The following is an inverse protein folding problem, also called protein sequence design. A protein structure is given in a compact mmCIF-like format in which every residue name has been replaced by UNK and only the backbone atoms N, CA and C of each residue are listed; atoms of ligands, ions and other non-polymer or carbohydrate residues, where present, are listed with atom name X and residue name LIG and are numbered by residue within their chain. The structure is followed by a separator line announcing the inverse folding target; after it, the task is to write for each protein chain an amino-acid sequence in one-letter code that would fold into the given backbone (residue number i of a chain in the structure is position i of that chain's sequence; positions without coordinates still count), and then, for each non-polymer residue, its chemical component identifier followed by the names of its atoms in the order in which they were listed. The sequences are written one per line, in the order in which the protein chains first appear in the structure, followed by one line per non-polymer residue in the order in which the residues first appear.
data_IF_079784756732
#
_entry.id   IF_079784756732
#
_cell.length_a   1.000
_cell.length_b   1.000
_cell.length_c   1.000
_cell.angle_alpha   90.00
_cell.angle_beta   90.00
_cell.angle_gamma   90.00
#
_symmetry.space_group_name_H-M   'P 1'
#
loop_
_entity.id
_entity.type
_entity.pdbx_description
1 polymer ?
#
# COMPACT_ATOMS: atom_id res chain seq x y z
N UNK A 1 12.62 -30.10 23.08
CA UNK A 1 13.18 -28.96 23.33
C UNK A 1 13.08 -28.33 22.04
N UNK A 2 11.26 -27.87 22.27
CA UNK A 2 10.71 -27.17 21.24
C UNK A 2 11.38 -25.71 20.54
N UNK A 3 11.50 -25.66 19.28
CA UNK A 3 11.81 -24.59 18.62
C UNK A 3 10.53 -24.66 17.11
N UNK A 4 9.63 -24.34 17.64
CA UNK A 4 8.52 -24.51 16.39
C UNK A 4 8.52 -22.75 15.79
N UNK A 5 9.60 -23.01 14.87
CA UNK A 5 10.38 -21.24 14.11
C UNK A 5 8.85 -21.59 13.15
N UNK A 6 7.74 -21.32 13.77
CA UNK A 6 6.43 -20.87 13.09
C UNK A 6 7.04 -19.14 12.66
N UNK A 7 7.81 -19.31 11.67
CA UNK A 7 8.13 -18.21 10.63
C UNK A 7 6.87 -17.65 9.64
N UNK A 8 5.76 -17.34 10.12
CA UNK A 8 4.94 -16.61 9.09
C UNK A 8 5.58 -15.90 8.27
N UNK A 9 6.06 -16.69 7.38
CA UNK A 9 6.03 -16.01 6.33
C UNK A 9 5.95 -15.14 5.08
N UNK A 10 5.39 -14.21 5.56
CA UNK A 10 4.64 -12.75 5.20
C UNK A 10 5.36 -12.13 4.40
N UNK A 11 4.69 -12.42 3.13
CA UNK A 11 5.44 -11.90 1.86
C UNK A 11 5.85 -10.18 1.86
N UNK A 12 6.88 -9.47 2.31
CA UNK A 12 7.05 -8.22 2.08
C UNK A 12 6.20 -7.55 1.20
N UNK A 13 5.48 -6.33 1.80
CA UNK A 13 5.17 -5.72 0.14
C UNK A 13 3.50 -4.98 0.72
N UNK A 14 2.63 -4.51 0.26
CA UNK A 14 1.56 -3.89 0.35
C UNK A 14 0.63 -4.62 0.50
N UNK A 15 -0.49 -4.54 1.26
CA UNK A 15 -1.55 -5.42 1.68
C UNK A 15 -2.87 -4.61 1.87
N UNK A 16 -3.89 -4.76 1.12
CA UNK A 16 -5.13 -4.03 0.77
C UNK A 16 -6.16 -4.88 1.67
N UNK A 17 -7.07 -3.95 2.35
CA UNK A 17 -8.50 -4.71 3.13
C UNK A 17 -9.57 -4.66 2.00
N UNK A 18 -10.12 -5.62 2.26
CA UNK A 18 -11.21 -6.02 1.32
C UNK A 18 -12.10 -5.82 1.57
N UNK A 19 -13.56 -5.82 1.14
CA UNK A 19 -14.97 -5.39 1.40
C UNK A 19 -15.23 -6.32 2.48
N UNK A 20 -14.54 -7.78 2.88
CA UNK A 20 -14.62 -8.75 4.44
C UNK A 20 -14.32 -8.38 5.73
N UNK A 21 -13.12 -6.81 5.40
CA UNK A 21 -12.10 -7.01 6.15
C UNK A 21 -10.76 -8.05 5.95
N UNK A 22 -10.29 -8.64 5.12
CA UNK A 22 -9.47 -9.81 5.14
C UNK A 22 -8.28 -8.76 4.64
N UNK A 23 -7.25 -8.78 4.50
CA UNK A 23 -5.58 -8.47 4.17
C UNK A 23 -5.88 -9.28 3.17
N UNK A 24 -5.18 -8.44 1.77
CA UNK A 24 -5.16 -9.31 0.49
C UNK A 24 -3.56 -8.71 -0.10
N UNK A 25 -2.63 -9.70 -0.33
CA UNK A 25 -1.75 -8.82 -1.22
C UNK A 25 -1.98 -8.19 -2.18
N UNK A 26 -1.08 -6.97 -2.25
CA UNK A 26 -1.73 -5.77 -3.72
C UNK A 26 -0.38 -5.87 -4.40
N UNK A 27 0.86 -5.19 -4.05
CA UNK A 27 2.39 -5.29 -4.08
C UNK A 27 2.83 -6.01 -4.11
N UNK A 28 4.05 -6.95 -3.91
CA UNK A 28 5.59 -7.05 -3.57
C UNK A 28 5.98 -6.33 -3.65
N UNK A 29 7.26 -6.14 -2.39
CA UNK A 29 7.89 -5.30 -2.31
C UNK A 29 9.27 -5.78 -3.03
N UNK A 30 9.55 -5.17 -3.51
CA UNK A 30 10.46 -5.30 -4.99
C UNK A 30 12.02 -5.04 -4.78
N UNK A 31 12.63 -4.64 -3.63
CA UNK A 31 13.30 -3.43 -3.08
C UNK A 31 13.60 -2.34 -3.87
N UNK A 32 14.45 -1.61 -3.18
CA UNK A 32 14.49 0.24 -3.60
C UNK A 32 14.05 1.12 -1.85
N UNK A 33 13.78 2.29 -2.37
CA UNK A 33 13.89 3.35 -1.04
C UNK A 33 12.34 3.99 -1.69
N UNK A 34 11.44 2.78 -1.54
CA UNK A 34 9.84 3.71 -1.44
C UNK A 34 9.12 2.90 -0.31
N UNK A 35 8.18 3.91 0.05
CA UNK A 35 6.88 3.37 1.01
C UNK A 35 5.69 4.10 0.98
N UNK A 36 4.69 3.82 2.15
CA UNK A 36 3.49 4.37 1.91
C UNK A 36 3.44 6.17 1.95
N UNK A 37 4.29 6.13 3.21
CA UNK A 37 4.25 7.84 3.40
C UNK A 37 4.75 8.56 2.52
N UNK A 38 5.12 7.87 1.83
CA UNK A 38 6.08 8.97 -0.22
C UNK A 38 4.82 9.57 -0.79
N UNK A 39 3.21 8.69 -0.27
CA UNK A 39 2.50 9.07 -1.56
C UNK A 39 1.79 9.83 -0.96
N UNK A 40 1.63 10.59 0.82
CA UNK A 40 1.17 11.64 1.45
C UNK A 40 2.34 12.54 1.31
N UNK A 41 3.63 12.60 1.15
CA UNK A 41 4.47 12.93 1.06
C UNK A 41 4.76 13.94 -0.61
N UNK A 42 4.76 12.97 -1.05
CA UNK A 42 4.92 13.39 -3.06
C UNK A 42 3.72 13.91 -3.23
N UNK A 43 2.78 12.87 -3.42
CA UNK A 43 1.56 13.18 -4.04
C UNK A 43 -0.01 13.76 -3.14
N UNK A 44 0.80 14.39 -1.97
CA UNK A 44 -0.79 15.13 -0.78
C UNK A 44 -1.71 14.25 -0.91
N UNK A 45 -2.11 12.69 -0.73
CA UNK A 45 -2.92 11.94 -0.77
C UNK A 45 -3.11 10.95 0.39
N UNK A 46 -4.18 10.97 0.81
CA UNK A 46 -4.30 9.97 2.06
C UNK A 46 -3.97 10.20 3.23
N UNK A 47 -4.36 9.84 4.44
CA UNK A 47 -3.35 9.89 5.66
C UNK A 47 -3.02 8.41 6.27
N UNK A 48 -1.56 8.76 6.63
CA UNK A 48 -0.95 8.06 7.54
C UNK A 48 -1.62 7.61 9.11
N UNK A 49 -2.13 6.22 9.27
CA UNK A 49 -2.61 5.96 10.64
C UNK A 49 -1.63 5.42 11.68
N UNK A 50 -1.44 5.63 12.28
CA UNK A 50 -0.17 5.18 13.77
C UNK A 50 -1.03 3.72 13.70
N UNK A 51 -0.08 2.67 13.75
CA UNK A 51 -0.19 1.39 14.70
C UNK A 51 -0.02 1.26 15.45
N UNK A 52 -1.09 1.28 16.77
CA UNK A 52 -0.61 0.85 18.39
C UNK A 52 0.15 -0.35 17.96
N UNK A 53 1.80 -0.43 17.95
CA UNK A 53 2.54 -1.30 18.63
C UNK A 53 3.47 -2.75 17.03
N UNK A 54 2.87 -2.12 15.76
CA UNK A 54 3.39 -2.87 14.84
C UNK A 54 4.37 -1.77 14.29
N UNK A 55 5.28 -2.26 13.51
CA UNK A 55 6.17 -1.82 12.50
C UNK A 55 5.78 -1.57 10.69
N UNK A 56 4.15 -1.87 11.00
CA UNK A 56 3.69 -1.64 9.62
C UNK A 56 3.38 0.00 9.44
N UNK A 57 3.17 0.51 8.46
CA UNK A 57 2.71 1.88 8.06
C UNK A 57 1.22 1.29 7.77
N UNK A 58 0.54 2.41 7.61
CA UNK A 58 -0.75 2.04 7.47
C UNK A 58 -1.39 3.45 6.47
N UNK A 59 -1.90 3.40 5.51
CA UNK A 59 -2.64 4.61 4.99
C UNK A 59 -3.88 4.30 4.43
N UNK A 60 -4.90 5.18 4.39
CA UNK A 60 -6.28 5.36 4.36
C UNK A 60 -6.35 6.47 2.86
N UNK A 61 -7.22 6.03 1.91
CA UNK A 61 -7.23 6.92 0.83
C UNK A 61 -8.91 6.61 0.30
N UNK A 62 -8.92 8.07 0.42
CA UNK A 62 -10.34 7.75 -0.46
C UNK A 62 -11.12 7.04 -1.75
N UNK A 63 -11.88 7.04 -1.83
CA UNK A 63 -12.57 6.52 -3.37
C UNK A 63 -11.88 7.27 -4.62
N UNK A 64 -11.69 9.02 -4.04
CA UNK A 64 -11.25 9.51 -4.90
C UNK A 64 -10.07 9.52 -5.03
N UNK A 65 -9.18 10.03 -3.78
CA UNK A 65 -7.81 9.68 -3.50
C UNK A 65 -7.33 8.88 -4.65
N UNK A 66 -7.91 7.55 -4.78
CA UNK A 66 -7.58 6.05 -5.12
C UNK A 66 -7.39 6.43 -7.09
N UNK A 67 -8.08 6.97 -7.33
CA UNK A 67 -8.15 7.58 -8.64
C UNK A 67 -7.36 8.98 -9.02
N UNK A 68 -7.19 9.83 -8.07
CA UNK A 68 -6.28 10.70 -8.10
C UNK A 68 -4.68 10.46 -8.07
N UNK A 69 -4.33 9.04 -7.39
CA UNK A 69 -3.25 7.94 -8.01
C UNK A 69 -2.64 7.58 -8.45
N UNK A 70 -3.71 6.75 -9.25
CA UNK A 70 -3.67 6.55 -10.77
C UNK A 70 -2.46 7.68 -11.37
N UNK A 71 -3.47 8.70 -11.63
CA UNK A 71 -3.06 9.98 -11.99
C UNK A 71 -1.80 10.85 -11.98
N UNK A 72 -1.55 10.32 -10.73
CA UNK A 72 0.07 11.11 -10.31
C UNK A 72 0.92 10.53 -10.76
N UNK A 73 0.97 8.80 -10.22
CA UNK A 73 1.62 7.49 -10.79
C UNK A 73 1.64 7.86 -12.53
N UNK A 74 0.67 8.08 -13.25
CA UNK A 74 1.24 8.25 -14.61
C UNK A 74 1.76 9.27 -15.17
N UNK A 75 1.75 10.89 -14.46
CA UNK A 75 2.25 11.67 -14.54
C UNK A 75 3.63 11.98 -14.24
N UNK A 76 3.91 11.08 -13.30
CA UNK A 76 5.52 11.35 -12.57
C UNK A 76 6.35 9.95 -12.34
N UNK A 77 5.91 9.15 -13.75
CA UNK A 77 6.18 7.68 -13.82
C UNK A 77 7.99 7.78 -14.10
N UNK A 78 8.45 8.81 -14.69
CA UNK A 78 9.59 9.28 -14.99
C UNK A 78 10.80 10.25 -14.02
N UNK A 79 10.15 10.41 -12.74
CA UNK A 79 10.32 11.20 -11.91
C UNK A 79 10.64 10.36 -10.47
N UNK A 80 10.19 9.11 -10.67
CA UNK A 80 9.88 8.36 -9.10
C UNK A 80 10.42 6.92 -9.78
N UNK A 81 11.17 6.24 -8.62
CA UNK A 81 11.44 4.86 -8.95
C UNK A 81 10.19 3.62 -9.35
N UNK A 82 10.30 2.93 -9.67
CA UNK A 82 9.43 2.19 -10.90
C UNK A 82 8.48 0.90 -9.89
N UNK A 83 9.42 0.80 -8.73
CA UNK A 83 8.88 0.26 -7.93
C UNK A 83 7.74 0.87 -6.84
N UNK A 84 7.72 2.72 -6.89
CA UNK A 84 6.91 3.22 -6.03
C UNK A 84 5.67 3.29 -7.14
N UNK A 85 6.13 3.44 -8.55
CA UNK A 85 4.89 3.89 -9.53
C UNK A 85 3.87 2.58 -9.73
N UNK A 86 5.33 1.56 -9.97
CA UNK A 86 4.39 0.47 -10.32
C UNK A 86 3.02 0.05 -8.75
N UNK A 87 3.72 0.00 -7.27
CA UNK A 87 2.56 0.20 -6.38
C UNK A 87 1.63 0.80 -6.38
N UNK A 88 1.66 2.38 -6.95
CA UNK A 88 0.77 3.10 -6.63
C UNK A 88 -0.25 2.99 -7.87
N UNK A 89 -0.13 2.12 -8.93
CA UNK A 89 -0.75 1.37 -10.00
C UNK A 89 -1.46 0.12 -9.72
N UNK A 90 -0.95 -0.49 -8.81
CA UNK A 90 -1.20 -2.25 -8.33
C UNK A 90 -2.37 -1.26 -6.77
N UNK A 91 -1.87 -0.64 -6.27
CA UNK A 91 -3.15 -0.46 -5.30
C UNK A 91 -4.26 0.45 -6.47
N UNK A 92 -4.36 1.48 -6.95
CA UNK A 92 -5.14 1.29 -7.67
C UNK A 92 -6.01 0.56 -8.19
N UNK A 93 -5.59 -0.60 -9.18
CA UNK A 93 -5.93 -1.74 -9.66
C UNK A 93 -6.92 -2.11 -8.60
N UNK A 94 -6.33 -2.65 -7.69
CA UNK A 94 -7.19 -3.33 -6.13
C UNK A 94 -8.65 -2.70 -5.63
N UNK A 95 -8.39 -1.22 -5.56
CA UNK A 95 -9.52 -0.73 -5.42
C UNK A 95 -10.50 -0.69 -6.14
N UNK A 96 -10.21 0.12 -7.75
CA UNK A 96 -10.96 -0.55 -8.51
C UNK A 96 -12.05 -1.13 -8.73
N UNK A 97 -11.41 -2.48 -7.95
CA UNK A 97 -12.14 -3.78 -7.97
C UNK A 97 -13.07 -4.13 -6.88
N UNK A 98 -13.02 -3.04 -6.25
CA UNK A 98 -13.96 -2.55 -4.86
C UNK A 98 -14.77 -1.94 -4.94
N UNK A 99 -16.25 -2.16 -4.15
CA UNK A 99 -16.82 -0.74 -3.88
C UNK A 99 -16.85 -0.48 -2.22
N UNK A 100 -16.63 1.01 -2.38
CA UNK A 100 -16.13 1.78 -0.83
C UNK A 100 -15.68 3.11 -0.93
N UNK A 101 -15.88 3.92 0.21
CA UNK A 101 -15.80 5.20 -0.09
C UNK A 101 -14.20 5.32 0.46
N UNK A 102 -13.54 4.46 1.03
CA UNK A 102 -12.08 4.71 1.39
C UNK A 102 -11.91 2.95 1.07
N UNK A 103 -10.23 3.36 1.00
CA UNK A 103 -9.70 1.91 1.01
C UNK A 103 -8.16 2.33 1.92
N UNK A 104 -7.96 0.97 2.88
CA UNK A 104 -6.86 0.68 4.02
C UNK A 104 -5.80 -0.08 3.46
N UNK A 105 -4.54 0.40 3.29
CA UNK A 105 -3.30 -0.31 2.45
C UNK A 105 -2.32 -0.54 4.19
N UNK A 106 -1.53 -1.33 3.92
CA UNK A 106 -0.61 -1.65 4.98
C UNK A 106 0.72 -2.53 4.58
N UNK A 107 1.65 -1.99 4.96
CA UNK A 107 2.91 -2.08 4.41
C UNK A 107 4.11 -2.65 5.75
N UNK A 108 4.79 -4.01 5.34
CA UNK A 108 5.67 -4.35 6.45
C UNK A 108 6.98 -4.44 6.26
N UNK A 109 7.66 -3.66 5.18
CA UNK A 109 8.60 -3.72 4.95
C UNK A 109 10.02 -2.30 5.18
#
# INVERSE_FOLDING_TARGET
MAADSNTNNSILGVYGTDTKGKRRLVHRYQGGDYGLEEIVEYFQLGRLESTKGDADTVIVLSAREVRDLKTMADAHSFDYEEGFIEMCLEMQRFAANLSGDSFQFTANF
#
